data_IF_217153137696
#
_entry.id   IF_217153137696
#
_cell.length_a   1.000
_cell.length_b   1.000
_cell.length_c   1.000
_cell.angle_alpha   90.00
_cell.angle_beta   90.00
_cell.angle_gamma   90.00
#
_symmetry.space_group_name_H-M   'P 1'
#
loop_
_entity.id
_entity.type
_entity.pdbx_description
1 polymer ?
#
# COMPACT_ATOMS: atom_id res chain seq x y z
N UNK A 1 18.48 -0.89 4.19
CA UNK A 1 19.20 0.14 5.81
C UNK A 1 18.84 1.55 5.54
N UNK A 2 17.76 1.72 6.43
CA UNK A 2 17.40 3.63 6.34
C UNK A 2 18.01 4.26 7.41
N UNK A 3 19.09 5.24 7.10
CA UNK A 3 19.68 5.63 8.68
C UNK A 3 18.67 6.19 9.56
N UNK A 4 19.24 6.01 10.97
CA UNK A 4 18.51 5.70 12.18
C UNK A 4 17.93 7.22 12.67
N UNK A 5 17.64 8.22 11.70
CA UNK A 5 17.14 9.36 11.46
C UNK A 5 16.39 9.94 10.75
N UNK A 6 15.40 9.09 10.07
CA UNK A 6 14.49 9.44 8.75
C UNK A 6 13.39 9.20 9.11
N UNK A 7 12.72 10.07 9.38
CA UNK A 7 11.37 10.07 9.76
C UNK A 7 10.04 9.97 8.37
N UNK A 8 9.15 9.28 8.72
CA UNK A 8 8.36 9.18 7.16
C UNK A 8 7.91 10.52 6.91
N UNK A 9 8.14 10.81 5.56
CA UNK A 9 7.34 11.47 4.95
C UNK A 9 6.45 11.60 4.61
N UNK A 10 5.31 12.09 5.11
CA UNK A 10 3.63 11.75 5.09
C UNK A 10 3.07 12.53 4.01
N UNK A 11 3.47 13.94 3.82
CA UNK A 11 2.91 14.68 2.85
C UNK A 11 4.24 14.29 1.26
N UNK A 12 5.27 13.95 1.33
CA UNK A 12 6.11 13.21 0.20
C UNK A 12 5.48 12.60 -0.11
N UNK A 13 4.66 11.00 0.67
CA UNK A 13 3.80 9.97 1.07
C UNK A 13 2.26 10.30 -0.29
N UNK A 14 1.96 11.30 0.01
CA UNK A 14 0.82 12.14 -0.62
C UNK A 14 0.93 12.42 -1.38
N UNK A 15 1.81 13.29 -1.81
CA UNK A 15 2.05 14.13 -3.15
C UNK A 15 2.38 12.90 -4.77
N UNK A 16 3.26 11.87 -3.73
CA UNK A 16 3.20 10.59 -4.53
C UNK A 16 2.15 10.23 -5.15
N UNK A 17 1.13 9.92 -4.19
CA UNK A 17 0.25 9.49 -4.50
C UNK A 17 -0.91 9.48 -5.47
N UNK A 18 -1.09 11.04 -5.96
CA UNK A 18 -1.58 12.06 -6.55
C UNK A 18 -1.01 12.07 -7.76
N UNK A 19 0.50 12.01 -7.89
CA UNK A 19 1.28 11.53 -9.27
C UNK A 19 0.93 10.23 -9.62
N UNK A 20 0.49 9.16 -9.22
CA UNK A 20 0.41 7.57 -10.09
C UNK A 20 -1.13 7.53 -10.04
N UNK A 21 -1.88 6.58 -11.03
CA UNK A 21 -2.99 6.23 -11.54
C UNK A 21 -3.35 4.93 -10.57
N UNK A 22 -2.02 4.22 -10.01
CA UNK A 22 -2.52 3.27 -9.07
C UNK A 22 -1.27 2.10 -8.80
N UNK A 23 -1.95 0.67 -8.68
CA UNK A 23 -0.52 0.05 -8.04
C UNK A 23 -0.98 -1.47 -8.52
N UNK A 24 0.07 -1.90 -9.13
CA UNK A 24 0.11 -3.73 -9.64
C UNK A 24 0.56 -4.40 -8.26
N UNK A 25 0.21 -5.16 -7.49
CA UNK A 25 0.34 -5.81 -5.99
C UNK A 25 0.00 -7.39 -6.67
N UNK A 26 1.16 -7.86 -6.61
CA UNK A 26 1.40 -9.48 -6.11
C UNK A 26 1.74 -10.41 -4.63
N UNK A 27 1.27 -11.04 -4.63
CA UNK A 27 1.71 -12.37 -3.25
C UNK A 27 2.83 -12.86 -3.48
N UNK A 28 3.85 -12.55 -3.10
CA UNK A 28 5.43 -12.93 -3.96
C UNK A 28 5.28 -14.54 -3.20
N UNK A 29 4.35 -14.68 -1.77
CA UNK A 29 4.92 -15.85 -1.44
C UNK A 29 3.83 -16.95 -1.76
N UNK A 30 2.94 -17.20 -2.82
CA UNK A 30 2.22 -17.77 -3.62
C UNK A 30 3.55 -18.66 -4.69
N UNK A 31 4.42 -18.05 -4.73
CA UNK A 31 5.54 -18.76 -6.13
C UNK A 31 4.87 -19.98 -6.14
N UNK A 32 4.65 -20.91 -7.51
CA UNK A 32 4.99 -19.79 -8.79
C UNK A 32 3.50 -19.23 -9.28
N UNK A 33 2.78 -19.59 -8.23
CA UNK A 33 0.99 -19.12 -8.52
C UNK A 33 0.80 -17.92 -7.90
N UNK A 34 1.38 -16.78 -8.60
CA UNK A 34 1.58 -15.55 -7.80
C UNK A 34 0.09 -14.67 -8.33
N UNK A 35 -1.21 -14.38 -7.45
CA UNK A 35 -2.23 -13.67 -7.83
C UNK A 35 -1.80 -12.43 -7.78
N UNK A 36 -2.34 -11.31 -8.54
CA UNK A 36 -2.12 -9.96 -8.48
C UNK A 36 -3.43 -9.35 -8.66
N UNK A 37 -3.24 -7.62 -8.18
CA UNK A 37 -4.13 -7.02 -7.84
C UNK A 37 -3.97 -6.02 -8.67
N UNK A 38 -4.85 -5.32 -9.05
CA UNK A 38 -4.67 -3.66 -9.44
C UNK A 38 -5.37 -2.75 -8.70
N UNK A 39 -4.91 -1.82 -7.96
CA UNK A 39 -5.42 -1.04 -7.21
C UNK A 39 -5.27 0.46 -7.31
N UNK A 40 -6.45 1.04 -7.37
CA UNK A 40 -6.45 2.78 -8.11
C UNK A 40 -5.55 3.11 -6.84
N UNK A 41 -4.72 4.77 -7.29
CA UNK A 41 -4.59 5.38 -6.27
C UNK A 41 -5.35 6.08 -5.09
N UNK A 42 -6.83 6.07 -5.51
CA UNK A 42 -8.04 6.52 -4.50
C UNK A 42 -8.22 5.31 -3.31
N UNK A 43 -8.40 4.30 -4.07
CA UNK A 43 -8.36 3.50 -3.12
C UNK A 43 -6.82 3.10 -2.18
N UNK A 44 -5.98 3.43 -2.38
CA UNK A 44 -4.74 3.38 -1.54
C UNK A 44 -5.02 4.95 -0.89
N UNK A 45 -5.37 5.86 -1.23
CA UNK A 45 -5.40 7.07 -0.35
C UNK A 45 -6.56 7.36 0.37
N UNK A 46 -7.81 6.20 0.42
CA UNK A 46 -8.72 6.05 1.36
C UNK A 46 -8.03 4.96 2.47
N UNK A 47 -7.15 4.19 2.02
CA UNK A 47 -6.91 3.38 2.93
C UNK A 47 -5.88 4.28 4.02
N UNK A 48 -5.21 4.77 3.96
CA UNK A 48 -4.43 5.63 4.23
C UNK A 48 -5.13 6.37 5.52
N UNK A 49 -6.27 7.25 4.76
CA UNK A 49 -6.85 8.31 5.52
C UNK A 49 -7.81 7.55 6.66
N UNK A 50 -8.38 5.90 6.64
CA UNK A 50 -8.87 5.17 7.32
C UNK A 50 -8.18 4.45 8.14
N UNK A 51 -6.69 4.69 8.50
CA UNK A 51 -5.91 3.97 8.87
C UNK A 51 -5.46 2.60 8.83
N UNK A 52 -6.11 2.38 7.50
CA UNK A 52 -5.62 1.04 7.25
C UNK A 52 -4.56 0.85 7.22
N UNK A 53 -3.39 1.34 6.25
CA UNK A 53 -2.45 1.91 6.05
C UNK A 53 -2.02 2.17 7.57
N UNK A 54 -0.86 1.68 8.07
CA UNK A 54 0.26 2.06 9.16
C UNK A 54 0.68 3.40 8.39
N UNK A 55 1.02 3.93 10.01
CA UNK A 55 2.04 5.31 9.73
C UNK A 55 3.21 5.83 8.67
N UNK A 56 3.46 4.16 8.42
CA UNK A 56 4.70 4.34 7.28
C UNK A 56 4.55 3.55 6.09
N UNK A 57 3.02 4.05 5.22
CA UNK A 57 2.67 3.21 4.52
C UNK A 57 2.52 1.33 4.30
N UNK A 58 2.86 0.99 5.16
CA UNK A 58 2.63 -0.53 5.49
C UNK A 58 1.79 -1.20 5.83
N UNK A 59 1.25 -1.92 5.33
CA UNK A 59 -0.20 -3.08 5.57
C UNK A 59 -0.14 -4.33 5.59
N UNK A 60 0.06 -5.15 6.99
CA UNK A 60 0.15 -6.78 7.25
C UNK A 60 -0.86 -7.38 5.72
N UNK A 61 0.02 -8.91 5.03
CA UNK A 61 -0.57 -9.37 4.17
C UNK A 61 -2.18 -9.87 4.62
N UNK A 62 -2.69 -10.53 5.73
CA UNK A 62 -3.77 -10.95 6.10
C UNK A 62 -4.89 -9.42 6.35
N UNK A 63 -4.40 -7.84 6.88
CA UNK A 63 -5.12 -7.01 6.45
C UNK A 63 -5.29 -6.53 5.37
N UNK A 64 -4.32 -6.10 4.05
CA UNK A 64 -4.59 -6.16 3.03
C UNK A 64 -5.04 -7.22 2.04
N UNK A 65 -5.09 -8.40 1.97
CA UNK A 65 -5.95 -9.47 1.45
C UNK A 65 -7.41 -9.16 2.20
N UNK A 66 -7.91 -8.83 3.13
CA UNK A 66 -9.44 -8.92 3.40
C UNK A 66 -9.90 -7.57 2.71
N UNK A 67 -8.89 -6.56 2.40
CA UNK A 67 -9.20 -5.15 2.22
C UNK A 67 -9.57 -5.61 0.53
N UNK A 68 -9.07 -6.25 -0.28
CA UNK A 68 -8.80 -6.33 -1.46
C UNK A 68 -9.56 -7.54 -1.85
N UNK A 69 -10.44 -8.16 -0.81
CA UNK A 69 -11.88 -9.07 -1.24
C UNK A 69 -12.96 -8.63 -1.24
N UNK A 70 -12.80 -7.14 -0.49
CA UNK A 70 -14.19 -6.06 -0.42
C UNK A 70 -14.31 -4.79 -1.48
N UNK A 71 -13.20 -4.92 -2.58
CA UNK A 71 -12.94 -4.12 -3.43
C UNK A 71 -14.09 -4.97 -4.16
#
# INVERSE_FOLDING_TARGET
>A
MVGSGRKFDELGFLDKLDDVEGYFVTDITRFPEMPYWIIRYETVKQWWHSGDLGKNSKIPRTKFLSLVNDL
#
